data_IF_259299239894
#
_entry.id   IF_259299239894
#
_cell.length_a   1.000
_cell.length_b   1.000
_cell.length_c   1.000
_cell.angle_alpha   90.00
_cell.angle_beta   90.00
_cell.angle_gamma   90.00
#
_symmetry.space_group_name_H-M   'P 1'
#
loop_
_entity.id
_entity.type
_entity.pdbx_description
1 polymer ?
#
# COMPACT_ATOMS: atom_id res chain seq x y z
N UNK A 1 15.05 -10.44 -8.44
CA UNK A 1 14.46 -9.61 -8.30
C UNK A 1 15.46 -8.24 -8.07
N UNK A 2 14.57 -7.15 -8.39
CA UNK A 2 15.61 -5.85 -8.77
C UNK A 2 16.02 -5.30 -7.63
N UNK A 3 17.15 -4.85 -7.73
CA UNK A 3 17.82 -3.77 -6.33
C UNK A 3 17.83 -2.63 -6.49
N UNK A 4 16.84 -2.11 -5.37
CA UNK A 4 16.26 -0.54 -5.09
C UNK A 4 16.70 -0.16 -4.30
N UNK A 5 17.47 1.01 -4.23
CA UNK A 5 17.91 1.88 -2.89
C UNK A 5 17.08 3.10 -2.59
N UNK A 6 17.16 3.80 -1.58
CA UNK A 6 16.10 4.77 -0.97
C UNK A 6 17.03 5.44 -0.76
N UNK A 7 16.53 6.80 -0.64
CA UNK A 7 17.43 8.23 -0.84
C UNK A 7 16.24 8.93 -0.23
N UNK A 8 16.72 9.31 1.14
CA UNK A 8 16.06 10.68 2.28
C UNK A 8 16.46 11.07 3.27
N UNK A 9 16.54 12.37 3.30
CA UNK A 9 17.01 13.11 4.45
C UNK A 9 16.46 12.85 5.93
N UNK A 10 14.76 12.61 5.71
CA UNK A 10 13.90 12.11 6.94
C UNK A 10 13.54 10.90 7.02
N UNK A 11 14.83 10.34 8.49
CA UNK A 11 15.15 8.97 9.45
C UNK A 11 13.60 8.31 8.94
N UNK A 12 12.44 9.07 9.50
CA UNK A 12 11.26 8.33 9.13
C UNK A 12 10.81 7.87 7.88
N UNK A 13 10.57 8.55 7.44
CA UNK A 13 10.19 8.31 5.85
C UNK A 13 10.76 7.27 5.03
N UNK A 14 12.64 7.46 5.34
CA UNK A 14 13.50 6.82 4.84
C UNK A 14 13.26 4.72 5.54
N UNK A 15 13.38 4.61 6.96
CA UNK A 15 12.93 3.87 7.84
C UNK A 15 11.57 2.69 7.37
N UNK A 16 10.79 4.21 7.29
CA UNK A 16 9.15 3.38 6.64
C UNK A 16 9.11 2.77 5.46
N UNK A 17 9.96 3.43 4.40
CA UNK A 17 9.73 2.69 3.10
C UNK A 17 10.79 1.50 3.03
N UNK A 18 11.94 1.50 4.07
CA UNK A 18 12.69 0.35 3.75
C UNK A 18 12.17 -0.91 4.58
N UNK A 19 11.52 -0.71 5.55
CA UNK A 19 11.29 -1.54 6.39
C UNK A 19 9.45 -2.37 6.75
N UNK A 20 8.75 -1.13 6.07
CA UNK A 20 7.15 -1.46 6.02
C UNK A 20 6.75 -1.77 4.76
N UNK A 21 7.17 -1.37 3.93
CA UNK A 21 6.64 -1.27 2.36
C UNK A 21 7.05 -2.96 2.11
N UNK A 22 6.32 -3.70 1.36
CA UNK A 22 6.46 -5.02 0.96
C UNK A 22 7.14 -5.19 -0.32
N UNK A 23 8.60 -4.91 -0.53
CA UNK A 23 9.09 -4.55 -1.39
C UNK A 23 9.05 -6.03 -2.15
N UNK A 24 9.55 -6.76 -1.95
CA UNK A 24 9.15 -8.10 -2.80
C UNK A 24 8.28 -8.65 -3.01
N UNK A 25 6.94 -8.18 -2.74
CA UNK A 25 6.01 -8.33 -3.51
C UNK A 25 5.60 -7.35 -4.97
N UNK A 26 6.29 -7.13 -5.10
CA UNK A 26 6.46 -5.69 -5.90
C UNK A 26 7.72 -6.49 -7.08
N UNK A 27 8.83 -7.44 -6.81
CA UNK A 27 9.84 -7.71 -7.13
C UNK A 27 11.09 -7.04 -6.88
N UNK A 28 10.92 -6.36 -6.29
CA UNK A 28 12.37 -5.45 -5.39
C UNK A 28 12.77 -5.88 -3.74
N UNK A 29 14.02 -5.64 -3.79
CA UNK A 29 14.96 -5.75 -3.20
C UNK A 29 15.37 -4.68 -2.85
N UNK A 30 14.66 -3.92 -1.21
CA UNK A 30 15.59 -2.38 -0.53
C UNK A 30 17.38 -3.07 -0.53
N UNK A 31 18.05 -3.13 -1.44
CA UNK A 31 19.17 -3.25 -1.18
C UNK A 31 20.31 -2.35 0.06
N UNK A 32 19.83 -0.76 0.10
CA UNK A 32 20.50 0.25 0.43
C UNK A 32 19.45 1.17 0.86
N UNK A 33 20.18 1.94 1.80
CA UNK A 33 19.25 2.99 2.21
C UNK A 33 20.50 4.72 2.63
N UNK A 34 19.66 5.65 1.96
CA UNK A 34 20.98 7.11 2.52
C UNK A 34 20.50 8.20 2.37
N UNK A 35 21.12 8.95 3.66
CA UNK A 35 20.57 9.83 4.11
C UNK A 35 20.67 11.03 3.07
N UNK A 36 21.61 11.10 1.93
CA UNK A 36 21.94 12.24 1.02
C UNK A 36 22.17 11.86 -0.17
N UNK A 37 22.04 11.90 -1.13
CA UNK A 37 22.40 11.94 -2.78
C UNK A 37 23.62 11.40 -2.77
N UNK A 38 24.87 12.28 -2.60
CA UNK A 38 26.18 11.83 -2.29
C UNK A 38 26.48 10.43 -1.87
N UNK A 39 26.23 9.74 -0.65
CA UNK A 39 26.16 8.58 -0.71
C UNK A 39 25.82 7.46 -1.62
N UNK A 40 24.27 8.16 -1.45
CA UNK A 40 23.62 7.19 -2.96
C UNK A 40 24.57 7.05 -4.46
N UNK A 41 25.20 8.16 -4.49
CA UNK A 41 25.82 8.26 -6.06
C UNK A 41 27.24 7.38 -6.15
N UNK A 42 28.19 7.72 -4.52
CA UNK A 42 29.33 6.43 -4.69
C UNK A 42 28.84 5.18 -4.53
N UNK A 43 27.26 4.81 -3.63
CA UNK A 43 27.33 3.53 -3.72
C UNK A 43 26.36 2.94 -4.97
N UNK A 44 26.01 3.58 -5.84
CA UNK A 44 25.52 3.46 -7.05
C UNK A 44 26.70 3.24 -8.31
N UNK A 45 28.21 3.74 -8.30
CA UNK A 45 28.94 3.63 -9.03
C UNK A 45 30.12 2.18 -8.77
N UNK A 46 29.73 1.92 -7.69
CA UNK A 46 30.61 0.72 -6.87
C UNK A 46 29.32 -0.84 -6.85
N UNK A 47 28.52 -0.86 -6.80
CA UNK A 47 27.09 -1.73 -6.85
C UNK A 47 26.00 -1.68 -7.97
N UNK A 48 25.31 -3.10 -8.28
CA UNK A 48 24.30 -3.09 -9.51
C UNK A 48 22.95 -2.19 -8.61
N UNK A 49 22.77 -1.22 -9.03
CA UNK A 49 21.42 -0.58 -8.62
C UNK A 49 20.85 -0.90 -9.60
N UNK A 50 19.07 -1.05 -9.44
CA UNK A 50 18.47 -0.85 -10.93
C UNK A 50 17.15 -0.05 -10.89
N UNK A 51 17.12 0.87 -9.61
CA UNK A 51 16.10 1.64 -9.06
C UNK A 51 16.86 2.67 -8.22
N UNK A 52 16.75 3.69 -7.98
CA UNK A 52 16.43 4.48 -6.86
C UNK A 52 15.59 5.48 -6.80
N UNK A 53 14.77 5.42 -5.78
CA UNK A 53 13.52 6.02 -4.84
C UNK A 53 14.53 7.39 -3.95
N UNK A 54 14.28 8.51 -4.42
CA UNK A 54 15.12 9.83 -3.84
C UNK A 54 13.82 10.87 -3.69
N UNK A 55 13.74 11.17 -2.52
CA UNK A 55 13.77 13.13 -2.27
C UNK A 55 13.88 13.66 -3.02
N UNK A 56 13.81 14.77 -3.45
CA UNK A 56 14.19 15.73 -4.26
C UNK A 56 14.84 17.00 -3.28
N UNK A 57 14.10 17.49 -2.40
CA UNK A 57 14.52 18.37 -1.37
C UNK A 57 15.86 17.49 -0.36
N UNK A 58 16.82 17.63 -0.41
CA UNK A 58 17.87 17.25 0.40
C UNK A 58 19.16 18.11 0.08
N UNK A 59 19.46 18.37 2.13
CA UNK A 59 20.56 18.95 1.66
C UNK A 59 21.74 18.47 1.26
N UNK A 60 22.50 19.79 0.37
CA UNK A 60 24.11 19.52 -0.10
C UNK A 60 23.35 19.48 -1.47
N UNK A 61 23.02 17.46 -1.82
CA UNK A 61 22.82 17.64 -3.36
C UNK A 61 21.66 16.99 -3.63
N UNK A 62 21.09 17.80 -4.44
CA UNK A 62 19.83 17.29 -4.51
C UNK A 62 19.18 16.54 -5.10
N UNK A 63 17.91 15.70 -5.12
CA UNK A 63 17.82 14.15 -5.50
C UNK A 63 17.57 15.00 -7.26
N UNK A 64 17.63 15.78 -7.91
CA UNK A 64 17.50 16.34 -9.12
C UNK A 64 18.91 16.55 -9.69
N UNK A 65 20.23 16.72 -8.68
CA UNK A 65 21.57 17.07 -9.30
C UNK A 65 21.59 15.14 -9.27
N UNK A 66 21.47 14.25 -8.19
CA UNK A 66 21.53 12.84 -8.20
C UNK A 66 21.12 12.53 -9.76
N UNK A 67 19.62 12.22 -10.35
CA UNK A 67 19.02 12.35 -11.53
C UNK A 67 20.13 13.27 -13.03
N UNK A 68 20.58 14.08 -12.59
CA UNK A 68 21.09 14.84 -13.32
C UNK A 68 22.89 13.51 -13.48
N UNK A 69 23.41 13.44 -12.63
CA UNK A 69 24.51 12.91 -12.53
C UNK A 69 24.45 11.24 -13.84
N UNK A 70 23.34 11.02 -13.05
CA UNK A 70 22.98 9.47 -13.14
C UNK A 70 22.60 9.40 -15.04
N UNK A 71 21.90 10.34 -15.36
CA UNK A 71 21.63 10.68 -16.89
C UNK A 71 23.06 11.33 -17.41
N UNK A 72 23.85 11.84 -17.04
CA UNK A 72 24.99 12.62 -18.08
C UNK A 72 25.50 11.35 -18.02
N UNK A 73 26.29 10.84 -17.14
CA UNK A 73 27.04 9.47 -16.75
C UNK A 73 26.55 8.41 -17.29
N UNK A 74 25.36 8.12 -17.95
CA UNK A 74 24.56 7.06 -18.53
C UNK A 74 24.72 5.93 -17.48
N UNK A 75 24.26 5.91 -15.91
CA UNK A 75 23.80 4.68 -15.23
C UNK A 75 23.25 4.25 -15.65
N UNK A 76 23.07 2.61 -15.92
CA UNK A 76 21.95 1.84 -16.18
C UNK A 76 20.71 1.72 -14.92
N UNK A 77 20.07 2.79 -14.43
CA UNK A 77 19.74 3.31 -13.15
C UNK A 77 17.84 4.02 -13.47
N UNK A 78 17.21 3.83 -13.21
CA UNK A 78 16.24 4.57 -12.57
C UNK A 78 15.61 5.11 -12.33
N UNK A 79 15.18 6.52 -11.74
CA UNK A 79 15.15 7.04 -10.92
C UNK A 79 13.45 7.58 -11.13
N UNK A 80 13.13 7.74 -9.42
CA UNK A 80 11.88 7.94 -9.13
C UNK A 80 11.68 9.06 -8.37
N UNK A 81 10.84 9.57 -8.36
CA UNK A 81 10.96 11.05 -7.15
C UNK A 81 10.30 11.01 -5.80
N UNK A 82 10.31 11.32 -4.76
CA UNK A 82 9.82 11.45 -3.82
C UNK A 82 10.00 12.65 -3.55
N UNK A 83 7.95 13.88 -3.53
CA UNK A 83 8.56 14.99 -3.21
C UNK A 83 7.13 15.53 -2.34
N UNK A 84 7.47 16.35 -1.30
CA UNK A 84 6.53 17.23 -0.98
C UNK A 84 5.48 18.15 -1.22
N UNK A 85 6.39 18.47 -2.48
CA UNK A 85 5.45 19.26 -3.36
C UNK A 85 5.55 19.27 -4.82
N UNK A 86 4.00 19.69 -5.53
CA UNK A 86 4.04 19.41 -6.90
C UNK A 86 4.41 21.52 -7.43
N UNK A 87 5.60 21.36 -7.53
CA UNK A 87 6.58 22.22 -8.82
C UNK A 87 6.78 21.54 -9.72
N UNK A 88 6.13 23.06 -10.56
CA UNK A 88 6.27 22.67 -12.37
C UNK A 88 7.69 22.36 -12.52
N UNK A 89 8.20 23.08 -11.99
CA UNK A 89 9.86 23.04 -11.94
C UNK A 89 10.41 21.56 -12.02
N UNK A 90 10.01 21.19 -11.06
CA UNK A 90 10.42 18.97 -10.70
C UNK A 90 10.43 18.29 -11.89
N UNK A 91 8.54 18.94 -12.63
CA UNK A 91 8.07 17.98 -13.21
C UNK A 91 8.95 18.33 -14.70
N UNK A 92 9.35 19.26 -15.01
CA UNK A 92 10.21 19.99 -16.04
C UNK A 92 11.51 18.97 -16.19
N UNK A 93 12.32 19.06 -14.76
CA UNK A 93 13.49 18.81 -14.50
C UNK A 93 13.29 16.98 -14.74
N UNK A 94 12.60 16.55 -14.12
CA UNK A 94 11.97 15.17 -14.14
C UNK A 94 12.11 14.53 -15.86
N UNK A 95 11.42 15.35 -16.51
CA UNK A 95 11.41 15.03 -17.97
C UNK A 95 12.74 14.93 -18.73
N UNK A 96 13.60 15.79 -18.68
CA UNK A 96 14.86 16.02 -18.91
C UNK A 96 15.96 15.34 -18.61
N UNK A 97 15.72 14.79 -17.15
CA UNK A 97 16.75 13.99 -16.77
C UNK A 97 16.30 12.06 -16.93
N UNK A 98 15.29 11.95 -18.23
CA UNK A 98 14.74 10.69 -18.37
C UNK A 98 14.23 9.99 -16.49
N UNK A 99 13.94 10.72 -15.35
CA UNK A 99 12.71 10.18 -14.23
C UNK A 99 11.49 9.53 -15.13
N UNK A 100 12.00 7.95 -14.36
CA UNK A 100 10.81 7.59 -15.13
C UNK A 100 9.18 7.85 -14.26
N UNK A 101 9.25 7.90 -13.04
CA UNK A 101 7.96 8.12 -12.08
C UNK A 101 8.12 9.37 -10.92
N UNK A 102 7.03 9.99 -10.50
CA UNK A 102 7.03 11.19 -9.53
C UNK A 102 6.10 10.91 -8.41
N UNK A 103 6.17 10.47 -7.57
CA UNK A 103 5.25 10.08 -6.57
C UNK A 103 5.30 11.62 -5.42
N UNK A 104 3.89 12.10 -4.82
CA UNK A 104 3.87 13.15 -4.06
C UNK A 104 3.80 12.23 -2.65
N UNK A 105 4.77 13.10 -1.51
CA UNK A 105 4.14 13.00 -0.16
C UNK A 105 3.10 13.71 0.14
N UNK A 106 2.34 13.20 1.19
CA UNK A 106 2.42 11.93 1.99
C UNK A 106 1.94 10.86 0.99
N UNK A 107 2.81 9.80 1.19
CA UNK A 107 2.77 8.97 0.07
C UNK A 107 1.98 7.56 0.50
N UNK A 108 1.07 7.17 -0.34
CA UNK A 108 0.25 6.29 -0.11
C UNK A 108 0.79 5.30 -1.14
N UNK A 109 0.52 3.81 -0.39
CA UNK A 109 1.09 2.45 -0.51
C UNK A 109 0.70 2.03 -1.99
N UNK A 110 -0.64 2.12 -2.53
CA UNK A 110 -0.91 1.83 -3.52
C UNK A 110 -0.16 2.83 -4.53
N UNK A 111 0.02 4.09 -4.38
CA UNK A 111 0.82 4.53 -5.34
C UNK A 111 2.22 3.80 -5.32
N UNK A 112 2.65 3.77 -4.43
CA UNK A 112 4.01 3.06 -4.64
C UNK A 112 4.48 1.88 -5.27
N UNK A 113 3.45 1.19 -4.84
CA UNK A 113 2.64 -0.27 -5.33
C UNK A 113 2.54 -0.42 -6.88
N UNK A 114 1.67 0.40 -7.68
CA UNK A 114 1.60 0.76 -9.07
C UNK A 114 2.83 0.98 -9.33
N UNK A 115 3.59 2.50 -8.39
CA UNK A 115 4.64 3.14 -10.06
C UNK A 115 5.56 1.73 -9.89
N UNK A 116 6.08 0.86 -8.86
CA UNK A 116 7.22 -0.39 -9.16
C UNK A 116 6.42 -1.28 -9.75
N UNK A 117 4.99 -1.43 -9.42
CA UNK A 117 4.48 -2.88 -10.47
C UNK A 117 5.05 -2.17 -11.89
N UNK A 118 4.82 -0.70 -12.16
CA UNK A 118 5.09 -0.50 -13.49
C UNK A 118 6.18 -0.59 -13.93
N UNK A 119 7.37 0.38 -13.59
CA UNK A 119 9.09 0.08 -13.41
C UNK A 119 9.43 -1.55 -13.51
N UNK A 120 8.71 -2.43 -12.90
CA UNK A 120 9.12 -3.65 -12.67
C UNK A 120 8.82 -4.22 -14.59
N UNK A 121 7.91 -3.76 -14.84
CA UNK A 121 7.37 -4.25 -16.15
C UNK A 121 8.18 -3.73 -17.38
N UNK A 122 8.84 -2.14 -17.57
CA UNK A 122 9.52 -2.21 -17.77
C UNK A 122 11.47 -2.65 -17.89
N UNK A 123 11.58 -3.21 -16.49
CA UNK A 123 12.88 -3.73 -16.16
C UNK A 123 12.58 -5.33 -17.15
N UNK A 124 11.61 -5.85 -17.20
CA UNK A 124 11.35 -6.79 -17.46
C UNK A 124 11.33 -6.85 -18.77
N UNK A 125 10.68 -6.02 -19.72
CA UNK A 125 10.78 -6.16 -21.14
C UNK A 125 12.28 -5.63 -21.76
N UNK A 126 12.87 -4.63 -21.00
CA UNK A 126 14.54 -4.28 -20.66
C UNK A 126 15.16 -5.81 -20.66
N UNK A 127 14.95 -6.46 -19.89
CA UNK A 127 16.29 -7.61 -20.02
C UNK A 127 15.83 -8.91 -20.70
N UNK A 128 14.79 -9.05 -21.67
CA UNK A 128 13.91 -10.13 -22.11
C UNK A 128 13.42 -10.94 -20.89
N UNK A 129 13.42 -10.44 -19.96
CA UNK A 129 12.20 -11.65 -19.26
C UNK A 129 10.87 -11.92 -19.52
N UNK A 130 10.59 -12.87 -19.05
CA UNK A 130 8.82 -13.09 -19.86
C UNK A 130 8.21 -12.41 -18.54
N UNK A 131 7.41 -11.81 -19.37
CA UNK A 131 6.53 -10.84 -18.41
C UNK A 131 5.72 -11.58 -17.75
N UNK A 132 6.20 -11.82 -16.41
CA UNK A 132 5.07 -12.10 -15.24
C UNK A 132 3.89 -11.43 -14.95
N UNK A 133 3.23 -12.02 -14.94
CA UNK A 133 1.89 -11.85 -14.77
C UNK A 133 2.06 -10.44 -13.50
N UNK A 134 1.45 -9.17 -13.32
CA UNK A 134 1.55 -8.17 -12.56
C UNK A 134 0.97 -8.74 -11.07
N UNK A 135 2.00 -8.71 -10.19
CA UNK A 135 1.45 -8.91 -8.43
C UNK A 135 0.25 -8.26 -8.12
N UNK A 136 0.24 -7.18 -8.73
CA UNK A 136 -0.90 -6.15 -8.34
C UNK A 136 -2.19 -6.89 -8.05
N UNK A 137 -3.09 -7.10 -9.00
CA UNK A 137 -4.11 -7.97 -9.25
C UNK A 137 -3.93 -9.38 -7.79
N UNK A 138 -3.30 -9.95 -7.50
CA UNK A 138 -3.42 -11.05 -6.71
C UNK A 138 -2.55 -10.37 -5.77
N UNK A 139 -2.11 -9.24 -5.53
CA UNK A 139 -1.59 -8.70 -4.05
C UNK A 139 -3.05 -8.33 -3.10
N UNK A 140 -3.45 -7.59 -4.36
CA UNK A 140 -4.94 -6.85 -3.17
C UNK A 140 -5.81 -7.98 -3.16
N UNK A 141 -6.66 -8.65 -3.96
CA UNK A 141 -7.27 -9.98 -3.69
C UNK A 141 -6.52 -10.58 -3.20
N UNK A 142 -5.27 -10.93 -2.81
CA UNK A 142 -4.72 -11.85 -1.19
C UNK A 142 -5.04 -10.92 -0.01
N UNK A 143 -4.88 -9.56 -0.05
CA UNK A 143 -5.16 -9.03 1.41
C UNK A 143 -6.45 -9.24 1.70
N UNK A 144 -7.47 -8.88 0.44
CA UNK A 144 -8.64 -8.91 0.63
C UNK A 144 -9.31 -9.87 0.98
N UNK A 145 -8.67 -11.18 0.59
CA UNK A 145 -8.63 -12.54 0.95
C UNK A 145 -8.78 -12.78 2.40
N UNK A 146 -7.34 -12.61 2.62
CA UNK A 146 -7.13 -12.39 3.99
C UNK A 146 -8.08 -11.55 5.30
N UNK A 147 -8.21 -10.41 4.88
CA UNK A 147 -9.13 -9.73 5.97
C UNK A 147 -10.73 -10.04 5.62
N UNK A 148 -11.67 -10.85 4.74
CA UNK A 148 -12.57 -11.59 5.03
C UNK A 148 -11.92 -12.61 5.72
N UNK A 149 -11.24 -13.24 5.79
CA UNK A 149 -10.99 -14.65 6.58
C UNK A 149 -11.25 -14.16 7.65
N UNK A 150 -10.34 -13.08 8.69
CA UNK A 150 -10.13 -12.72 9.46
C UNK A 150 -11.52 -11.96 10.35
N UNK A 151 -12.58 -11.38 9.09
CA UNK A 151 -13.32 -11.00 9.86
C UNK A 151 -14.63 -12.40 9.92
N UNK A 152 -14.53 -13.15 9.08
CA UNK A 152 -15.34 -14.77 9.31
C UNK A 152 -14.82 -15.34 10.53
N UNK A 153 -13.51 -15.11 11.13
CA UNK A 153 -13.15 -16.33 11.65
C UNK A 153 -13.74 -15.25 13.03
N UNK A 154 -13.70 -14.28 13.41
CA UNK A 154 -14.45 -13.77 14.55
C UNK A 154 -15.04 -12.57 14.63
N UNK A 155 -16.20 -12.83 14.03
CA UNK A 155 -16.99 -11.60 13.22
C UNK A 155 -17.67 -10.76 14.54
N UNK A 156 -17.94 -11.51 15.76
CA UNK A 156 -18.76 -11.07 16.85
C UNK A 156 -17.53 -10.00 16.94
N UNK A 157 -16.66 -10.10 17.58
CA UNK A 157 -15.21 -9.13 18.13
C UNK A 157 -14.73 -8.35 16.91
N UNK A 158 -14.73 -9.16 15.85
CA UNK A 158 -13.92 -7.53 14.56
C UNK A 158 -14.26 -6.97 14.67
N UNK A 159 -13.15 -5.88 14.70
CA UNK A 159 -12.80 -4.58 14.52
C UNK A 159 -11.35 -3.94 13.68
N UNK A 160 -11.66 -3.12 12.49
CA UNK A 160 -10.65 -2.45 11.80
C UNK A 160 -9.26 -2.91 12.53
N UNK A 161 -9.16 -2.48 13.48
CA UNK A 161 -7.74 -2.32 14.45
C UNK A 161 -7.38 -3.76 14.75
N UNK A 162 -8.61 -5.09 15.10
CA UNK A 162 -8.20 -6.03 15.65
C UNK A 162 -7.65 -7.08 14.30
N UNK A 163 -8.77 -6.68 12.82
CA UNK A 163 -8.12 -7.25 11.79
C UNK A 163 -6.72 -6.84 11.42
N UNK A 164 -6.46 -5.33 11.70
CA UNK A 164 -5.41 -4.76 10.57
C UNK A 164 -4.22 -5.55 11.72
N UNK A 165 -3.97 -5.86 12.57
CA UNK A 165 -3.08 -6.43 13.99
C UNK A 165 -2.74 -7.94 13.11
N UNK A 166 -4.32 -8.65 13.16
CA UNK A 166 -3.76 -10.04 11.96
C UNK A 166 -3.24 -10.18 10.62
N UNK A 167 -3.47 -9.48 10.24
CA UNK A 167 -3.01 -8.94 8.43
C UNK A 167 -1.43 -8.58 8.28
N UNK A 168 -1.24 -8.16 9.79
CA UNK A 168 0.15 -6.85 9.80
C UNK A 168 0.50 -5.90 9.00
N UNK A 169 -0.59 -4.91 9.19
CA UNK A 169 -0.78 -3.98 8.42
C UNK A 169 -1.63 -2.65 9.67
N UNK A 170 -1.56 -1.50 9.10
CA UNK A 170 -1.95 -0.36 10.41
C UNK A 170 -3.93 -0.22 9.59
N UNK A 171 -4.58 0.45 10.24
CA UNK A 171 -5.88 0.05 10.20
C UNK A 171 -6.11 1.19 8.95
N UNK A 172 -5.40 1.90 9.06
CA UNK A 172 -5.43 3.51 7.78
C UNK A 172 -5.26 2.26 6.29
N UNK A 173 -4.11 1.67 6.69
CA UNK A 173 -3.81 0.71 5.44
C UNK A 173 -5.34 -0.20 4.65
N UNK A 174 -5.26 -0.81 6.03
CA UNK A 174 -6.55 -1.78 5.31
C UNK A 174 -7.67 -1.38 5.01
N UNK A 175 -7.92 0.24 5.65
CA UNK A 175 -8.96 0.38 5.49
C UNK A 175 -9.51 0.48 3.56
N UNK A 176 -8.16 1.61 3.54
CA UNK A 176 -7.77 2.04 2.14
C UNK A 176 -8.08 1.24 1.29
N UNK A 177 -6.83 0.02 1.46
CA UNK A 177 -6.90 -0.99 0.28
C UNK A 177 -7.95 -1.75 0.19
N UNK A 178 -8.87 -1.46 1.37
CA UNK A 178 -9.73 -2.41 1.15
C UNK A 178 -11.30 -1.82 0.50
N UNK A 179 -11.56 -0.84 0.71
CA UNK A 179 -12.07 -0.03 -0.48
C UNK A 179 -11.86 0.20 -1.37
N UNK A 180 -10.70 0.68 -2.24
CA UNK A 180 -10.19 0.56 -3.48
C UNK A 180 -10.04 -0.53 -3.93
N UNK A 181 -10.10 -1.77 -3.72
CA UNK A 181 -9.73 -3.22 -3.98
C UNK A 181 -11.63 -4.10 -4.25
N UNK A 182 -12.27 -3.05 -3.47
CA UNK A 182 -13.63 -3.77 -3.18
C UNK A 182 -14.79 -3.17 -3.55
N UNK A 183 -14.34 -1.86 -3.52
CA UNK A 183 -15.72 -0.92 -4.06
C UNK A 183 -16.27 -0.01 -2.98
N UNK A 184 -15.75 -1.30 -1.35
CA UNK A 184 -17.07 -0.94 -0.09
C UNK A 184 -16.38 -0.47 1.28
N UNK A 185 -16.27 0.15 2.02
CA UNK A 185 -15.99 0.33 3.40
C UNK A 185 -15.81 -0.80 4.17
N UNK A 186 -14.37 -1.32 4.90
CA UNK A 186 -14.66 -2.36 5.60
C UNK A 186 -15.69 -1.84 6.67
N UNK A 187 -16.25 -0.86 7.30
CA UNK A 187 -17.36 -1.03 7.64
C UNK A 187 -18.89 -1.64 7.97
N UNK A 188 -19.04 -0.72 6.43
CA UNK A 188 -20.46 -1.50 5.51
C UNK A 188 -19.69 -3.39 5.26
N UNK A 189 -18.78 -3.47 4.62
CA UNK A 189 -18.80 -4.62 5.00
C UNK A 189 -18.70 -5.68 5.47
N UNK A 190 -18.36 -5.50 6.79
CA UNK A 190 -18.39 -5.86 8.49
C UNK A 190 -19.75 -5.78 8.97
N UNK A 191 -20.41 -4.76 8.92
CA UNK A 191 -21.90 -4.39 8.99
C UNK A 191 -22.82 -5.33 8.36
N UNK A 192 -22.74 -5.34 7.03
CA UNK A 192 -23.29 -6.61 5.94
C UNK A 192 -23.14 -8.13 6.47
N UNK A 193 -21.91 -8.31 7.12
CA UNK A 193 -21.67 -9.88 7.37
C UNK A 193 -22.20 -9.90 8.56
N UNK A 194 -22.37 -8.88 9.38
CA UNK A 194 -23.07 -9.35 10.75
C UNK A 194 -24.74 -9.35 10.31
N UNK A 195 -24.66 -8.51 9.57
CA UNK A 195 -26.35 -8.71 9.12
C UNK A 195 -26.88 -9.14 8.79
N UNK A 196 -26.21 -10.76 7.70
CA UNK A 196 -26.37 -11.83 6.95
C UNK A 196 -26.44 -12.97 8.26
N UNK A 197 -25.64 -12.60 8.73
CA UNK A 197 -25.56 -13.71 10.32
C UNK A 197 -26.53 -13.81 11.45
N UNK A 198 -26.88 -12.53 11.51
CA UNK A 198 -27.91 -12.10 12.37
C UNK A 198 -29.35 -13.01 11.51
N UNK A 199 -29.59 -12.48 10.43
CA UNK A 199 -30.54 -12.99 9.35
C UNK A 199 -31.32 -14.64 9.42
N UNK A 200 -29.58 -15.03 9.95
CA UNK A 200 -29.61 -16.67 9.69
C UNK A 200 -30.23 -17.36 11.12
N UNK A 201 -29.92 -16.34 11.98
CA UNK A 201 -30.24 -16.89 13.61
C UNK A 201 -31.48 -16.52 13.72
N UNK A 202 -32.22 -15.22 13.27
CA UNK A 202 -33.53 -15.19 13.21
C UNK A 202 -34.69 -16.29 12.90
N UNK A 203 -34.23 -17.01 11.90
CA UNK A 203 -35.26 -17.79 11.43
C UNK A 203 -34.53 -19.04 11.91
N UNK A 204 -34.19 -19.26 12.93
CA UNK A 204 -33.60 -20.44 14.23
C UNK A 204 -34.89 -20.20 14.98
N UNK A 205 -35.74 -20.90 15.34
CA UNK A 205 -36.77 -20.36 16.34
C UNK A 205 -36.26 -20.69 17.57
N UNK A 206 -34.89 -20.83 18.26
CA UNK A 206 -34.19 -21.20 19.51
C UNK A 206 -34.06 -19.75 19.97
N UNK A 207 -33.53 -18.53 19.00
CA UNK A 207 -32.90 -17.99 19.70
C UNK A 207 -34.04 -16.38 20.04
N UNK A 208 -33.47 -15.89 21.09
CA UNK A 208 -34.24 -14.48 21.00
C UNK A 208 -33.74 -12.95 20.78
N UNK A 209 -33.88 -12.22 20.35
CA UNK A 209 -33.45 -11.00 19.42
C UNK A 209 -32.35 -10.29 20.22
N UNK A 210 -32.45 -10.23 21.29
CA UNK A 210 -31.12 -9.87 22.31
C UNK A 210 -29.67 -10.67 22.37
N UNK A 211 -30.25 -12.38 21.97
CA UNK A 211 -28.69 -13.34 21.90
C UNK A 211 -28.40 -12.82 20.84
N UNK A 212 -29.74 -12.63 19.59
CA UNK A 212 -28.99 -12.54 18.29
C UNK A 212 -28.01 -11.40 17.90
N UNK A 213 -28.53 -9.99 18.98
CA UNK A 213 -27.75 -9.40 18.69
C UNK A 213 -26.23 -9.03 19.29
N UNK A 214 -26.37 -9.90 20.52
CA UNK A 214 -25.17 -10.02 20.89
C UNK A 214 -24.22 -11.29 19.98
N UNK A 215 -24.81 -12.31 19.54
CA UNK A 215 -24.29 -13.02 18.94
C UNK A 215 -23.70 -12.19 17.19
N UNK A 216 -24.33 -11.35 16.96
CA UNK A 216 -24.18 -10.50 15.60
C UNK A 216 -22.87 -9.27 16.24
N UNK A 217 -22.30 -9.08 17.19
CA UNK A 217 -21.52 -8.19 18.17
C UNK A 217 -22.23 -6.86 17.97
N UNK A 218 -23.22 -6.91 18.51
CA UNK A 218 -23.30 -5.75 18.99
C UNK A 218 -24.24 -5.61 20.57
N UNK A 219 -23.58 -5.03 21.00
CA UNK A 219 -23.69 -4.51 22.57
C UNK A 219 -25.14 -3.85 22.87
N UNK A 220 -25.84 -3.27 22.27
CA UNK A 220 -27.18 -2.79 22.33
C UNK A 220 -28.11 -3.15 21.20
N UNK A 221 -29.03 -3.57 21.76
CA UNK A 221 -30.01 -3.84 20.93
C UNK A 221 -31.10 -3.47 20.15
N UNK A 222 -30.94 -1.51 20.79
CA UNK A 222 -31.49 -0.77 19.59
C UNK A 222 -30.74 -0.75 18.43
N UNK A 223 -29.15 -0.63 18.79
CA UNK A 223 -28.31 0.00 17.60
C UNK A 223 -28.08 -1.83 16.25
N UNK A 224 -28.97 -2.49 17.09
CA UNK A 224 -28.87 -3.85 16.01
C UNK A 224 -30.02 -3.60 14.84
N UNK A 225 -31.29 -3.14 15.94
CA UNK A 225 -32.90 -3.21 15.13
C UNK A 225 -32.53 -2.14 14.32
N UNK A 226 -31.90 -0.80 14.47
CA UNK A 226 -31.86 0.07 13.72
C UNK A 226 -30.82 -0.20 12.56
N UNK A 227 -29.50 -1.18 12.48
CA UNK A 227 -28.68 -1.60 11.87
C UNK A 227 -29.47 -2.38 11.27
N UNK A 228 -30.47 -3.37 11.18
CA UNK A 228 -31.20 -4.51 10.74
C UNK A 228 -32.13 -3.87 9.34
N UNK A 229 -33.00 -2.98 10.23
CA UNK A 229 -33.73 -2.06 9.72
C UNK A 229 -33.33 -1.21 8.36
N UNK A 230 -32.15 -0.92 8.58
CA UNK A 230 -31.31 -0.10 7.40
C UNK A 230 -30.89 -1.23 6.07
N UNK A 231 -30.27 -2.11 6.59
CA UNK A 231 -29.76 -3.21 5.59
C UNK A 231 -30.78 -4.04 5.31
N UNK A 232 -32.22 -4.52 6.05
CA UNK A 232 -33.17 -5.36 5.21
C UNK A 232 -34.65 -4.48 4.82
N UNK A 233 -34.39 -3.78 4.95
CA UNK A 233 -35.45 -2.48 4.98
C UNK A 233 -36.92 -2.70 5.94
N UNK A 234 -36.46 -3.92 6.74
CA UNK A 234 -37.65 -3.93 7.30
C UNK A 234 -37.48 -4.94 8.81
N UNK A 235 -37.94 -4.51 9.66
CA UNK A 235 -37.70 -5.17 11.45
C UNK A 235 -38.35 -6.76 11.64
#
# INVERSE_FOLDING_TARGET
MYRLIIVDDEFEIRNGLSRYFPWESVGFEAAAVFENARGALDYIRRNPVDVVLTDIEMPGMSGIELARVIHEQRLPVKVIFLSAYKKFEYARDAISYRVVHYITKPTVHSEIFEVFCSVRRELDAEHGAPLRDAPAEGYYENLVQQVKQAIAKDLKNATLISVAEQVGRSPSSVSRLFLEATGMTFTDYLTGQRMEKANQLLNCIEYKIYEVSEMAGYSNPKNFARAYKKHFGYT
#
